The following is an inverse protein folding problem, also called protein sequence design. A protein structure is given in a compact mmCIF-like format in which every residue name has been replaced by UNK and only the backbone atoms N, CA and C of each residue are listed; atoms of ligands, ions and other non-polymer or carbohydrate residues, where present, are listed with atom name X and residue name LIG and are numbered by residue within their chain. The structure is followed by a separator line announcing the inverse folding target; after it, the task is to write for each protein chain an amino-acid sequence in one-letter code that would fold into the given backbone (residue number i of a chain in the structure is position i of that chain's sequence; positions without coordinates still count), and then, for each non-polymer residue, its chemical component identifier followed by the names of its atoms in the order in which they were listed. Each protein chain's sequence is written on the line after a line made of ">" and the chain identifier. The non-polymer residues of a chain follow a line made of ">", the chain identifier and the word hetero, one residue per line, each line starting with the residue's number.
data_IF_415293531899
#
_entry.id   IF_415293531899
#
_cell.length_a   1.000
_cell.length_b   1.000
_cell.length_c   1.000
_cell.angle_alpha   90.00
_cell.angle_beta   90.00
_cell.angle_gamma   90.00
#
_symmetry.space_group_name_H-M   'P 1'
#
loop_
_entity.id
_entity.type
_entity.pdbx_description
1 polymer ?
#
# COMPACT_ATOMS: atom_id res chain seq x y z
N UNK A 1 -19.02 10.94 15.72
CA UNK A 1 -19.65 11.43 14.24
C UNK A 1 -18.40 10.94 13.57
N UNK A 2 -17.01 11.42 13.96
CA UNK A 2 -15.64 11.08 13.47
C UNK A 2 -15.58 9.29 13.15
N UNK A 3 -15.77 8.36 14.47
CA UNK A 3 -15.11 7.38 14.32
C UNK A 3 -15.72 6.25 13.32
N UNK A 4 -17.17 6.47 12.88
CA UNK A 4 -17.84 5.99 11.90
C UNK A 4 -17.02 5.92 10.38
N UNK A 5 -16.80 7.56 10.39
CA UNK A 5 -16.13 7.68 8.88
C UNK A 5 -15.11 7.09 8.83
N UNK A 6 -13.96 7.45 9.88
CA UNK A 6 -12.70 6.70 9.83
C UNK A 6 -12.48 5.41 9.35
N UNK A 7 -13.31 4.77 10.08
CA UNK A 7 -13.49 3.42 10.06
C UNK A 7 -14.16 2.60 8.64
N UNK A 8 -15.22 3.11 8.33
CA UNK A 8 -15.64 3.26 6.99
C UNK A 8 -14.65 3.34 5.95
N UNK A 9 -13.87 4.52 6.00
CA UNK A 9 -13.07 4.84 5.08
C UNK A 9 -11.79 3.63 5.09
N UNK A 10 -11.30 3.53 6.09
CA UNK A 10 -10.51 2.03 6.20
C UNK A 10 -10.98 0.85 5.45
N UNK A 11 -11.96 0.42 6.09
CA UNK A 11 -12.83 -0.75 5.63
C UNK A 11 -12.88 -0.79 3.81
N UNK A 12 -13.29 0.66 3.00
CA UNK A 12 -13.06 0.59 1.80
C UNK A 12 -11.67 0.37 1.16
N UNK A 13 -10.70 1.17 1.93
CA UNK A 13 -9.51 1.04 1.84
C UNK A 13 -8.71 -0.57 1.38
N UNK A 14 -9.03 -1.26 2.75
CA UNK A 14 -8.45 -2.34 2.68
C UNK A 14 -9.43 -3.07 2.14
N UNK A 15 -10.70 -3.01 1.22
CA UNK A 15 -11.43 -3.78 0.70
C UNK A 15 -10.54 -4.03 -0.96
N UNK A 16 -9.71 -3.08 -1.17
CA UNK A 16 -9.25 -2.90 -2.54
C UNK A 16 -8.01 -3.29 -2.39
N UNK A 17 -6.94 -3.85 -1.06
CA UNK A 17 -5.88 -3.83 -0.72
C UNK A 17 -6.03 -5.62 -1.12
N UNK A 18 -4.97 -6.11 -1.56
CA UNK A 18 -4.68 -7.75 -1.79
C UNK A 18 -3.59 -8.43 -0.70
N UNK A 19 -2.46 -7.10 -0.64
CA UNK A 19 -1.53 -8.22 0.13
C UNK A 19 -0.31 -6.23 0.29
N UNK A 20 0.26 -6.73 1.88
CA UNK A 20 1.40 -5.54 1.62
C UNK A 20 2.50 -6.50 1.96
N UNK A 21 3.67 -5.94 1.55
CA UNK A 21 5.14 -6.95 1.62
C UNK A 21 6.14 -5.50 2.29
N UNK A 22 6.72 -6.19 3.50
CA UNK A 22 7.83 -5.38 3.92
C UNK A 22 9.34 -5.86 3.19
N UNK A 23 9.81 -4.83 2.37
CA UNK A 23 10.71 -4.86 1.48
C UNK A 23 12.33 -4.93 2.46
N UNK A 24 13.05 -5.48 1.56
CA UNK A 24 14.42 -5.00 2.27
C UNK A 24 15.24 -4.17 2.08
N UNK A 25 14.76 -3.33 0.47
CA UNK A 25 15.04 -2.15 0.36
C UNK A 25 14.67 -1.16 1.16
N UNK A 26 15.74 -0.17 1.79
CA UNK A 26 15.17 0.87 2.80
C UNK A 26 14.89 1.53 2.48
N UNK A 27 15.20 2.36 0.71
CA UNK A 27 14.13 3.64 0.12
C UNK A 27 12.78 3.13 -0.09
N UNK A 28 12.87 1.79 -0.40
CA UNK A 28 10.98 0.93 -1.04
C UNK A 28 10.59 0.51 0.05
N UNK A 29 10.41 0.72 1.37
CA UNK A 29 10.14 0.13 2.33
C UNK A 29 8.81 -0.84 2.47
N UNK A 30 8.17 -0.65 1.87
CA UNK A 30 6.75 -1.16 1.74
C UNK A 30 6.03 -1.21 0.53
N UNK A 31 5.77 -2.11 -0.02
CA UNK A 31 4.73 -2.66 -1.03
C UNK A 31 3.16 -3.09 -1.26
N UNK A 32 2.27 -2.22 -1.39
CA UNK A 32 1.01 -2.61 -1.30
C UNK A 32 0.64 -2.85 -2.83
N UNK A 33 -0.31 -4.14 -2.85
CA UNK A 33 -0.58 -4.79 -4.06
C UNK A 33 -2.39 -4.56 -4.20
N UNK A 34 -3.01 -4.17 -5.12
CA UNK A 34 -4.01 -3.91 -5.57
C UNK A 34 -4.89 -5.09 -5.88
N UNK A 35 -6.25 -5.59 -5.25
CA UNK A 35 -6.59 -6.61 -5.98
C UNK A 35 -7.27 -7.35 -7.03
N UNK A 36 -7.45 -5.94 -8.11
CA UNK A 36 -8.04 -6.37 -9.36
C UNK A 36 -7.24 -5.44 -9.90
N UNK A 37 -6.04 -4.50 -10.34
CA UNK A 37 -5.80 -4.16 -10.78
C UNK A 37 -4.37 -4.50 -11.55
N UNK A 38 -4.40 -5.02 -12.80
CA UNK A 38 -3.61 -5.52 -13.77
C UNK A 38 -2.95 -4.95 -14.69
N UNK A 39 -1.50 -4.72 -15.17
CA UNK A 39 -1.42 -4.39 -16.27
C UNK A 39 -1.90 -5.07 -17.69
N UNK A 40 -2.01 -4.35 -18.54
CA UNK A 40 -1.99 -5.01 -20.16
C UNK A 40 -1.80 -6.57 -20.21
N UNK A 41 -0.31 -6.93 -19.91
CA UNK A 41 0.26 -7.94 -20.07
C UNK A 41 -0.23 -9.50 -18.79
N UNK A 42 -1.47 -8.53 -17.82
CA UNK A 42 -1.52 -10.04 -17.13
C UNK A 42 -0.51 -10.18 -15.88
N UNK A 43 0.82 -9.60 -16.19
CA UNK A 43 1.85 -10.25 -15.21
C UNK A 43 2.33 -9.36 -14.40
N UNK A 44 2.12 -8.20 -14.07
CA UNK A 44 2.37 -7.12 -13.21
C UNK A 44 0.64 -6.75 -12.43
N UNK A 45 1.02 -6.20 -11.49
CA UNK A 45 -0.46 -5.77 -10.70
C UNK A 45 0.16 -4.04 -10.67
N UNK A 46 -0.96 -3.30 -10.23
CA UNK A 46 -0.84 -2.12 -8.98
C UNK A 46 -0.32 -2.24 -8.05
N UNK A 47 0.46 -1.12 -7.65
CA UNK A 47 0.86 -1.67 -6.26
C UNK A 47 1.34 -0.07 -6.25
N UNK A 48 1.47 0.26 -4.35
CA UNK A 48 1.84 1.20 -4.37
C UNK A 48 2.78 1.44 -3.58
N UNK A 49 4.15 1.77 -4.11
CA UNK A 49 5.25 1.60 -3.14
C UNK A 49 5.48 3.08 -2.44
N UNK A 50 6.13 2.66 -1.51
CA UNK A 50 6.08 3.82 -0.17
C UNK A 50 7.44 3.33 0.68
N UNK A 51 8.51 4.61 1.19
CA UNK A 51 9.25 4.43 1.99
C UNK A 51 8.73 4.40 3.60
N UNK A 52 9.73 4.04 4.49
CA UNK A 52 9.16 4.22 6.00
C UNK A 52 8.54 5.78 6.99
N UNK A 53 9.07 6.84 5.88
CA UNK A 53 8.45 8.32 6.29
C UNK A 53 7.89 8.82 4.68
N UNK A 54 6.78 8.59 4.36
CA UNK A 54 6.65 8.34 2.67
C UNK A 54 6.02 10.30 2.59
N UNK A 55 6.09 10.82 3.72
CA UNK A 55 4.85 12.22 4.01
C UNK A 55 6.19 13.52 3.25
N UNK A 56 7.25 12.73 4.39
CA UNK A 56 9.00 13.55 3.94
C UNK A 56 9.12 14.07 3.05
N UNK A 57 10.00 15.17 2.78
CA UNK A 57 9.99 16.04 1.25
C UNK A 57 10.69 14.86 0.03
N UNK A 58 12.12 14.02 0.83
CA UNK A 58 12.78 12.84 0.44
C UNK A 58 11.47 11.28 0.56
N UNK A 59 10.79 11.41 0.90
CA UNK A 59 9.89 10.36 1.22
C UNK A 59 9.28 9.92 -0.14
N UNK A 60 9.15 8.53 -0.43
CA UNK A 60 8.70 7.89 -1.84
C UNK A 60 7.13 7.48 -1.30
N UNK A 61 6.36 7.54 -2.28
CA UNK A 61 4.81 7.57 -2.52
C UNK A 61 4.11 7.42 -3.72
N UNK A 62 4.13 6.45 -4.58
CA UNK A 62 3.74 6.20 -5.68
C UNK A 62 2.92 4.67 -6.38
N UNK A 63 2.42 5.00 -7.33
CA UNK A 63 1.44 3.79 -7.89
C UNK A 63 2.25 3.88 -9.42
N UNK A 64 2.56 2.16 -9.32
CA UNK A 64 3.29 1.98 -10.68
C UNK A 64 2.66 -0.07 -10.79
N UNK A 65 3.41 -0.38 -11.40
CA UNK A 65 3.53 -1.99 -12.12
C UNK A 65 4.20 -2.57 -11.07
N UNK A 66 3.71 -3.28 -10.24
CA UNK A 66 4.75 -4.44 -9.68
C UNK A 66 4.54 -5.88 -9.71
N UNK A 67 5.59 -7.31 -9.68
CA UNK A 67 5.73 -8.24 -9.41
C UNK A 67 5.14 -8.68 -8.29
N UNK A 68 4.54 -9.55 -8.01
CA UNK A 68 3.75 -9.90 -6.32
C UNK A 68 4.79 -11.05 -6.29
N UNK A 69 5.50 -11.15 -5.29
CA UNK A 69 6.16 -12.61 -4.74
C UNK A 69 7.13 -12.24 -4.10
N UNK A 70 7.99 -13.65 -3.44
CA UNK A 70 9.07 -13.32 -2.14
C UNK A 70 10.08 -13.01 -2.32
N UNK A 71 10.15 -12.27 -3.75
CA UNK A 71 11.18 -11.69 -3.79
C UNK A 71 11.37 -9.68 -2.88
N UNK A 72 9.97 -10.01 -2.94
CA UNK A 72 10.06 -8.63 -1.71
C UNK A 72 9.79 -8.68 -1.02
N UNK A 73 10.08 -9.80 0.07
CA UNK A 73 10.69 -10.05 1.45
C UNK A 73 9.33 -10.63 2.10
N UNK A 74 8.57 -9.99 3.56
CA UNK A 74 7.96 -10.63 4.19
C UNK A 74 6.65 -9.92 3.92
N UNK A 75 5.41 -11.29 4.15
CA UNK A 75 4.25 -10.35 3.41
C UNK A 75 4.17 -9.83 5.49
N UNK A 76 3.25 -9.12 5.34
CA UNK A 76 2.82 -8.11 6.52
C UNK A 76 1.71 -8.07 6.31
N UNK A 77 0.84 -8.16 7.80
CA UNK A 77 -0.77 -7.95 8.32
C UNK A 77 -0.55 -6.06 8.36
N UNK A 78 -1.70 -5.41 7.65
CA UNK A 78 -1.99 -3.95 7.87
C UNK A 78 -2.03 -3.42 9.05
N UNK A 79 -2.86 -4.49 10.12
CA UNK A 79 -2.87 -3.45 11.41
C UNK A 79 -1.11 -3.49 12.31
N UNK A 80 -0.24 -4.22 11.87
CA UNK A 80 0.76 -4.29 11.93
C UNK A 80 2.40 -3.33 11.72
N UNK A 81 2.00 -2.68 10.96
CA UNK A 81 2.07 -1.42 10.40
C UNK A 81 2.30 -0.43 11.59
N UNK A 82 3.29 0.52 11.40
CA UNK A 82 3.40 2.42 11.61
C UNK A 82 1.80 2.71 11.66
N UNK A 83 1.43 3.39 12.44
CA UNK A 83 0.26 4.39 12.01
C UNK A 83 0.05 5.14 11.16
N UNK A 84 0.88 5.79 11.03
CA UNK A 84 1.08 6.75 10.09
C UNK A 84 1.04 5.87 8.72
N UNK A 85 1.78 4.82 8.77
CA UNK A 85 2.02 4.29 7.42
C UNK A 85 0.81 3.64 7.06
N UNK A 86 -0.20 2.74 8.31
CA UNK A 86 -1.76 2.47 8.11
C UNK A 86 -2.71 4.03 7.18
N UNK A 87 -2.27 4.79 7.93
CA UNK A 87 -3.09 6.55 7.80
C UNK A 87 -2.89 6.89 6.44
N UNK A 88 -1.61 6.64 5.96
CA UNK A 88 -0.92 7.33 4.43
C UNK A 88 -1.60 6.33 3.32
N UNK A 89 -1.42 4.77 3.74
CA UNK A 89 -2.10 3.69 2.35
C UNK A 89 -3.40 3.84 2.50
N UNK A 90 -4.45 4.55 3.60
CA UNK A 90 -5.86 4.16 3.56
C UNK A 90 -6.05 5.72 2.91
N UNK A 91 -5.27 6.66 3.06
CA UNK A 91 -5.55 8.06 2.22
C UNK A 91 -5.21 7.77 0.90
N UNK A 92 -3.79 7.50 -0.05
CA UNK A 92 -3.34 6.86 -1.23
C UNK A 92 -4.24 6.36 -1.58
N UNK A 93 -5.18 4.87 -1.30
CA UNK A 93 -5.71 3.91 -2.04
C UNK A 93 -7.30 4.89 -1.89
N UNK A 94 -7.49 5.79 -1.50
CA UNK A 94 -8.89 6.43 -1.14
C UNK A 94 -8.95 7.20 -2.50
N UNK A 95 -8.33 7.72 -2.34
CA UNK A 95 -7.68 8.93 -3.93
C UNK A 95 -7.67 8.48 -4.96
N UNK A 96 -7.21 6.78 -5.27
CA UNK A 96 -6.84 6.19 -6.36
C UNK A 96 -8.17 5.97 -7.08
N UNK A 97 -8.72 6.43 -7.88
CA UNK A 97 -9.92 6.42 -8.73
C UNK A 97 -9.56 5.44 -10.00
#
# INVERSE_FOLDING_TARGET
>A
MFVWHKNYMKEKALSRVRSIWGNKNEFERYTVFLEHEWDYSGRFRICLKLSDNPDHPQGLSHFTFCKEGEHLGEKLDFDKLPEDIQEHIISRINQWE
#
